data_IF_198799582886
#
_entry.id   IF_198799582886
#
_cell.length_a   1.000
_cell.length_b   1.000
_cell.length_c   1.000
_cell.angle_alpha   90.00
_cell.angle_beta   90.00
_cell.angle_gamma   90.00
#
_symmetry.space_group_name_H-M   'P 1'
#
loop_
_entity.id
_entity.type
_entity.pdbx_description
1 polymer ?
#
# COMPACT_ATOMS: atom_id res chain seq x y z
N UNK A 1 8.13 -1.84 0.24
CA UNK A 1 7.27 -1.93 0.93
C UNK A 1 6.11 -1.83 0.20
N UNK A 2 4.77 -2.57 0.53
CA UNK A 2 3.70 -2.50 -0.25
C UNK A 2 2.74 -2.07 1.39
N UNK A 3 1.42 -2.17 0.55
CA UNK A 3 0.18 -1.87 1.64
C UNK A 3 -1.12 -2.85 1.11
N UNK A 4 -1.07 -3.68 1.78
CA UNK A 4 -2.41 -4.90 1.38
C UNK A 4 -3.52 -4.06 1.30
N UNK A 5 -3.76 -3.18 1.95
CA UNK A 5 -5.63 -2.47 1.97
C UNK A 5 -5.56 -2.09 1.05
N UNK A 6 -4.48 -1.50 -0.02
CA UNK A 6 -3.84 -0.92 -1.37
C UNK A 6 -3.31 -1.59 -2.51
N UNK A 7 -4.17 -2.47 -2.62
CA UNK A 7 -3.66 -3.61 -3.53
C UNK A 7 -2.91 -2.41 -4.79
N UNK A 8 -1.73 -2.88 -5.23
CA UNK A 8 -0.82 -2.36 -5.98
C UNK A 8 -0.39 -0.89 -5.88
N UNK A 9 -0.60 -0.46 -4.80
CA UNK A 9 0.45 0.56 -3.91
C UNK A 9 1.85 -0.01 -3.62
N UNK A 10 2.95 0.02 -4.15
CA UNK A 10 4.10 -0.61 -3.72
C UNK A 10 5.16 0.89 -3.67
N UNK A 11 6.35 0.46 -3.06
CA UNK A 11 7.22 1.53 -3.11
C UNK A 11 8.40 0.59 -2.76
N UNK A 12 9.64 1.52 -3.09
CA UNK A 12 11.06 0.82 -2.65
C UNK A 12 12.02 2.19 -2.42
N UNK A 13 12.67 1.86 -1.81
CA UNK A 13 14.05 2.49 -0.74
C UNK A 13 15.23 2.20 -1.27
N UNK A 14 16.44 2.62 -1.20
CA UNK A 14 17.50 2.34 -0.72
C UNK A 14 17.79 1.66 0.64
N UNK A 15 17.23 2.43 1.47
CA UNK A 15 16.83 2.09 3.20
C UNK A 15 15.64 1.72 3.15
N UNK A 16 14.97 0.96 4.17
CA UNK A 16 13.80 0.28 5.02
C UNK A 16 12.76 1.66 5.41
N UNK A 17 13.56 2.92 5.54
CA UNK A 17 13.13 4.35 5.96
C UNK A 17 12.58 4.97 5.05
N UNK A 18 13.41 5.05 4.00
CA UNK A 18 12.91 5.70 2.48
C UNK A 18 11.78 5.24 1.60
N UNK A 19 12.09 3.90 1.42
CA UNK A 19 10.93 2.93 1.22
C UNK A 19 9.54 3.13 2.57
N UNK A 20 9.68 3.29 3.37
CA UNK A 20 8.09 3.76 4.31
C UNK A 20 8.21 5.43 4.28
N UNK A 21 8.85 5.82 3.89
CA UNK A 21 8.42 7.69 3.59
C UNK A 21 7.41 7.80 2.32
N UNK A 22 8.13 6.96 1.62
CA UNK A 22 7.68 6.79 -0.01
C UNK A 22 6.14 6.54 -0.28
N UNK A 23 6.34 5.05 0.74
CA UNK A 23 4.80 4.40 0.49
C UNK A 23 3.72 5.14 1.50
N UNK A 24 4.01 6.14 2.21
CA UNK A 24 3.49 7.61 2.87
C UNK A 24 2.29 8.41 2.06
N UNK A 25 3.63 9.01 1.15
CA UNK A 25 2.81 9.58 0.05
C UNK A 25 1.88 9.35 -0.79
N UNK A 26 2.67 7.57 -1.65
CA UNK A 26 1.69 7.05 -2.15
C UNK A 26 0.61 6.66 -1.71
N UNK A 27 0.43 6.49 -0.65
CA UNK A 27 -0.93 6.05 0.24
C UNK A 27 -1.72 7.36 -0.07
N UNK A 28 -1.10 8.43 0.28
CA UNK A 28 -2.35 10.08 0.68
C UNK A 28 -2.48 10.35 -0.71
N UNK A 29 -0.89 9.94 -2.11
CA UNK A 29 -1.97 10.34 -2.67
C UNK A 29 -3.02 9.41 -3.73
N UNK A 30 -3.23 8.67 -3.62
CA UNK A 30 -3.96 7.36 -3.69
C UNK A 30 -5.57 7.29 -3.03
N UNK A 31 -5.75 7.58 -1.76
CA UNK A 31 -6.77 8.06 -1.08
C UNK A 31 -7.27 9.28 -1.75
N UNK A 32 -6.39 10.34 -2.34
CA UNK A 32 -7.01 11.60 -2.96
C UNK A 32 -7.37 11.56 -4.08
N UNK A 33 -6.80 10.78 -5.01
CA UNK A 33 -7.02 10.25 -6.14
C UNK A 33 -8.82 10.02 -6.16
N UNK A 34 -8.83 8.38 -4.96
CA UNK A 34 -9.79 8.13 -5.20
C UNK A 34 -11.29 9.00 -4.84
N UNK A 35 -10.84 10.02 -3.33
CA UNK A 35 -11.78 10.51 -3.01
C UNK A 35 -12.07 11.95 -4.50
N UNK A 36 -11.07 12.19 -5.25
CA UNK A 36 -11.79 13.09 -6.62
C UNK A 36 -12.56 12.54 -7.06
N UNK A 37 -12.04 10.95 -7.56
CA UNK A 37 -12.75 10.15 -8.47
C UNK A 37 -14.02 9.91 -7.90
N UNK A 38 -14.89 10.71 -6.50
CA UNK A 38 -15.87 9.85 -5.71
C UNK A 38 -16.11 8.21 -5.53
N UNK A 39 -14.71 7.25 -4.99
CA UNK A 39 -14.58 5.85 -5.33
C UNK A 39 -14.56 6.33 -3.59
N UNK A 40 -15.78 5.00 -3.28
CA UNK A 40 -15.65 5.35 -1.78
C UNK A 40 -14.52 3.84 -1.44
N UNK A 41 -13.82 4.18 -0.41
CA UNK A 41 -13.12 3.05 0.18
C UNK A 41 -13.71 2.11 1.00
N UNK A 42 -13.89 0.87 0.89
CA UNK A 42 -14.47 -0.06 0.74
C UNK A 42 -13.80 -1.01 1.50
N UNK A 43 -13.58 -1.06 2.91
CA UNK A 43 -12.97 -1.89 3.47
C UNK A 43 -12.72 -3.35 3.41
N UNK A 44 -11.99 -4.20 3.03
CA UNK A 44 -11.97 -5.59 2.91
C UNK A 44 -11.75 -6.66 3.90
N UNK A 45 -12.91 -6.48 4.18
CA UNK A 45 -12.53 -7.32 5.94
C UNK A 45 -12.54 -8.62 5.86
N UNK A 46 -12.19 -9.27 4.60
CA UNK A 46 -12.37 -10.41 4.36
C UNK A 46 -10.65 -10.96 3.99
N UNK A 47 -9.72 -9.75 3.56
CA UNK A 47 -8.77 -10.45 3.36
C UNK A 47 -7.31 -10.37 3.79
N UNK A 48 -7.26 -11.69 4.03
CA UNK A 48 -5.95 -11.94 4.84
C UNK A 48 -4.53 -12.44 3.78
N UNK A 49 -4.03 -11.71 3.85
CA UNK A 49 -2.46 -12.20 3.46
C UNK A 49 -1.58 -12.97 4.04
N UNK A 50 -0.84 -13.87 3.27
CA UNK A 50 -0.24 -14.86 4.28
C UNK A 50 1.38 -14.41 3.45
N UNK A 51 2.18 -14.30 3.76
CA UNK A 51 3.49 -13.87 3.77
C UNK A 51 4.72 -15.67 3.99
N UNK A 52 5.11 -15.93 3.08
CA UNK A 52 5.47 -17.31 2.93
C UNK A 52 7.35 -16.60 2.90
N UNK A 53 8.47 -16.77 3.27
CA UNK A 53 9.71 -16.22 3.45
C UNK A 53 9.91 -17.74 3.26
N UNK A 54 11.02 -17.74 1.75
CA UNK A 54 12.00 -19.13 1.15
C UNK A 54 13.18 -18.11 1.37
N UNK A 55 13.49 -19.20 1.89
CA UNK A 55 15.33 -19.01 2.03
C UNK A 55 16.46 -19.91 0.93
N UNK A 56 16.54 -19.33 -0.19
CA UNK A 56 17.38 -20.70 -1.13
C UNK A 56 18.72 -20.78 -0.51
#
# INVERSE_FOLDING_TARGET
MSVPSLPGCISQGKTEEEAREKITEAIELHLTALARDGIPIIPNLKKTESFVSVQI
#
